data_IF_196340655712
#
_entry.id   IF_196340655712
#
_cell.length_a   1.000
_cell.length_b   1.000
_cell.length_c   1.000
_cell.angle_alpha   90.00
_cell.angle_beta   90.00
_cell.angle_gamma   90.00
#
_symmetry.space_group_name_H-M   'P 1'
#
loop_
_entity.id
_entity.type
_entity.pdbx_description
1 polymer ?
#
# COMPACT_ATOMS: atom_id res chain seq x y z
N UNK A 1 12.28 13.25 3.84
CA UNK A 1 12.28 11.75 3.33
C UNK A 1 13.50 10.90 4.18
N UNK A 2 14.37 11.02 4.39
CA UNK A 2 15.37 10.48 5.55
C UNK A 2 14.99 10.29 7.00
N UNK A 3 13.62 11.24 7.56
CA UNK A 3 12.85 11.05 8.44
C UNK A 3 11.73 9.58 8.62
N UNK A 4 11.10 9.18 7.10
CA UNK A 4 10.54 8.46 7.34
C UNK A 4 11.11 7.18 6.83
N UNK A 5 12.31 7.01 5.88
CA UNK A 5 13.34 6.10 6.60
C UNK A 5 13.79 5.29 7.96
N UNK A 6 13.66 6.21 8.56
CA UNK A 6 14.01 6.21 9.86
C UNK A 6 12.84 5.59 10.71
N UNK A 7 11.81 6.00 10.66
CA UNK A 7 10.92 5.48 11.21
C UNK A 7 10.42 3.74 10.50
N UNK A 8 10.19 3.75 9.49
CA UNK A 8 10.32 2.85 8.71
C UNK A 8 11.20 1.36 9.10
N UNK A 9 12.63 1.75 9.63
CA UNK A 9 13.50 1.03 9.93
C UNK A 9 13.62 0.63 10.85
N UNK A 10 13.12 1.81 12.06
CA UNK A 10 12.93 1.68 13.16
C UNK A 10 11.50 0.73 13.80
N UNK A 11 10.67 0.49 13.07
CA UNK A 11 9.06 -0.36 12.62
C UNK A 11 9.82 -1.43 12.25
N UNK A 12 10.42 -1.70 11.32
CA UNK A 12 11.26 -3.41 11.55
C UNK A 12 11.89 -3.59 12.81
N UNK A 13 12.43 -3.07 13.33
CA UNK A 13 13.67 -3.47 14.38
C UNK A 13 12.93 -3.65 15.39
N UNK A 14 11.62 -2.78 15.72
CA UNK A 14 10.55 -3.07 16.76
C UNK A 14 9.81 -4.56 16.73
N UNK A 15 9.52 -4.52 15.20
CA UNK A 15 8.23 -5.61 14.85
C UNK A 15 9.03 -7.34 14.74
N UNK A 16 10.59 -6.90 14.95
CA UNK A 16 11.33 -8.36 14.59
C UNK A 16 11.58 -8.65 15.91
N UNK A 17 11.77 -7.62 17.51
CA UNK A 17 11.45 -7.91 18.57
C UNK A 17 10.26 -8.31 19.02
N UNK A 18 9.21 -8.37 18.85
CA UNK A 18 7.98 -8.02 19.19
C UNK A 18 7.33 -9.97 18.23
N UNK A 19 7.68 -10.31 17.71
CA UNK A 19 7.62 -11.26 16.71
C UNK A 19 7.20 -12.45 17.71
N UNK A 20 7.48 -12.73 18.43
CA UNK A 20 7.43 -14.15 19.34
C UNK A 20 5.70 -13.85 19.95
N UNK A 21 5.18 -12.90 20.51
CA UNK A 21 3.97 -12.25 21.19
C UNK A 21 2.83 -12.82 19.82
N UNK A 22 2.38 -14.02 19.78
CA UNK A 22 1.48 -13.48 18.76
C UNK A 22 0.10 -13.12 18.99
N UNK A 23 -0.67 -13.02 20.89
CA UNK A 23 -1.27 -12.01 21.04
C UNK A 23 -1.30 -10.42 20.86
N UNK A 24 -0.02 -10.12 20.67
CA UNK A 24 0.24 -8.81 19.79
C UNK A 24 -0.52 -8.72 18.22
N UNK A 25 -0.16 -9.96 17.88
CA UNK A 25 -0.35 -9.82 16.49
C UNK A 25 -2.02 -9.68 16.12
N UNK A 26 -2.56 -10.10 17.09
CA UNK A 26 -4.05 -9.57 16.96
C UNK A 26 -4.39 -8.29 16.65
N UNK A 27 -3.85 -7.70 18.20
CA UNK A 27 -4.04 -6.49 18.34
C UNK A 27 -3.71 -5.44 17.08
N UNK A 28 -2.73 -5.65 16.73
CA UNK A 28 -1.44 -4.83 15.83
C UNK A 28 -2.58 -5.11 14.41
N UNK A 29 -3.18 -6.11 14.40
CA UNK A 29 -4.25 -6.33 12.63
C UNK A 29 -5.58 -5.40 13.63
N UNK A 30 -6.27 -5.68 14.40
CA UNK A 30 -7.32 -4.52 15.05
C UNK A 30 -6.95 -3.14 14.94
N UNK A 31 -5.69 -2.32 15.03
CA UNK A 31 -5.06 -1.31 15.41
C UNK A 31 -4.95 -0.64 13.87
N UNK A 32 -4.28 -1.72 12.97
CA UNK A 32 -4.28 -1.57 11.53
C UNK A 32 -5.67 -0.70 10.65
N UNK A 33 -6.26 -1.54 10.96
CA UNK A 33 -7.69 -1.56 10.44
C UNK A 33 -8.28 -0.23 10.84
N UNK A 34 -7.85 0.35 12.12
CA UNK A 34 -8.54 1.29 12.72
C UNK A 34 -7.75 2.68 12.25
N UNK A 35 -6.62 2.43 12.14
CA UNK A 35 -5.62 3.42 12.08
C UNK A 35 -5.56 3.44 9.87
N UNK A 36 -5.83 2.69 8.92
CA UNK A 36 -6.08 2.71 7.95
C UNK A 36 -7.45 3.18 7.74
N UNK A 37 -8.22 3.25 8.26
CA UNK A 37 -9.96 4.29 8.52
C UNK A 37 -9.80 5.30 8.68
N UNK A 38 -9.08 5.93 9.82
CA UNK A 38 -8.82 7.21 10.55
C UNK A 38 -8.03 7.87 9.29
N UNK A 39 -6.82 7.16 8.51
CA UNK A 39 -6.34 7.64 7.61
C UNK A 39 -6.89 7.95 6.23
N UNK A 40 -7.88 6.81 5.98
CA UNK A 40 -8.71 7.39 5.02
C UNK A 40 -9.90 8.28 4.96
N UNK A 41 -10.05 8.57 6.51
CA UNK A 41 -11.36 9.51 6.29
C UNK A 41 -10.36 10.58 6.35
N UNK A 42 -9.20 10.89 7.04
CA UNK A 42 -8.75 11.90 6.66
C UNK A 42 -8.03 12.61 5.48
N UNK A 43 -7.95 11.82 4.81
CA UNK A 43 -7.27 12.10 3.01
C UNK A 43 -8.69 12.58 2.67
N UNK A 44 -9.76 11.68 2.92
CA UNK A 44 -11.26 12.30 2.05
C UNK A 44 -11.05 13.69 2.40
N UNK A 45 -11.41 14.20 4.25
CA UNK A 45 -11.75 15.81 4.35
C UNK A 45 -10.33 16.68 3.73
N UNK A 46 -8.97 16.31 3.82
CA UNK A 46 -8.09 16.95 3.19
C UNK A 46 -8.33 17.23 1.70
N UNK A 47 -8.96 16.07 0.91
CA UNK A 47 -9.16 16.83 -0.45
C UNK A 47 -10.42 17.23 -0.23
N UNK A 48 -11.24 16.76 0.48
CA UNK A 48 -12.95 17.86 0.19
C UNK A 48 -12.60 19.18 1.06
N UNK A 49 -11.92 19.59 1.18
CA UNK A 49 -11.45 20.98 2.03
C UNK A 49 -10.55 21.57 0.77
N UNK A 50 -9.94 21.21 -0.10
CA UNK A 50 -8.95 21.65 -1.25
C UNK A 50 -9.87 22.05 -2.42
N UNK A 51 -10.61 23.06 -2.53
CA UNK A 51 -11.46 23.54 -3.86
C UNK A 51 -10.77 23.04 -4.97
N UNK A 52 -9.23 23.38 -5.23
CA UNK A 52 -8.49 23.40 -6.21
C UNK A 52 -8.47 21.62 -6.71
N UNK A 53 -8.54 20.82 -5.86
CA UNK A 53 -8.29 19.60 -5.95
C UNK A 53 -9.67 18.98 -6.49
N UNK A 54 -11.15 19.51 -5.96
CA UNK A 54 -11.95 19.27 -6.47
C UNK A 54 -12.48 19.79 -7.60
N UNK A 55 -12.30 21.12 -7.92
CA UNK A 55 -12.76 21.71 -9.37
C UNK A 55 -11.66 20.78 -10.18
N UNK A 56 -10.55 20.28 -10.42
CA UNK A 56 -9.96 19.72 -11.27
C UNK A 56 -10.18 18.54 -11.25
N UNK A 57 -10.77 17.80 -10.20
CA UNK A 57 -11.24 16.07 -10.12
C UNK A 57 -12.01 15.39 -11.49
N UNK A 58 -12.42 16.34 -12.39
CA UNK A 58 -13.10 15.75 -13.56
C UNK A 58 -11.82 15.26 -14.19
N UNK A 59 -10.86 16.30 -14.55
CA UNK A 59 -9.44 16.03 -15.50
C UNK A 59 -8.99 14.78 -14.75
N UNK A 60 -8.55 15.43 -13.25
CA UNK A 60 -8.03 14.32 -12.25
C UNK A 60 -8.16 12.93 -12.45
N UNK A 61 -9.65 12.51 -12.55
CA UNK A 61 -10.64 11.31 -12.14
C UNK A 61 -10.51 10.67 -13.49
N UNK A 62 -10.37 10.90 -14.89
CA UNK A 62 -10.07 10.18 -16.27
C UNK A 62 -8.78 10.01 -16.05
N UNK A 63 -8.00 10.62 -16.07
CA UNK A 63 -6.51 10.59 -15.56
C UNK A 63 -6.20 8.83 -14.70
N UNK A 64 -6.72 9.59 -13.42
CA UNK A 64 -6.33 8.41 -12.35
C UNK A 64 -7.04 7.06 -12.88
N UNK A 65 -7.70 6.97 -13.43
CA UNK A 65 -8.76 5.89 -13.96
C UNK A 65 -7.79 5.05 -15.14
N UNK A 66 -7.13 6.03 -15.84
CA UNK A 66 -6.35 5.40 -17.04
C UNK A 66 -5.19 4.90 -16.62
N UNK A 67 -4.61 5.94 -15.91
CA UNK A 67 -3.50 5.27 -14.89
C UNK A 67 -3.48 4.14 -14.22
N UNK A 68 -4.51 4.15 -13.69
CA UNK A 68 -4.79 2.92 -12.56
C UNK A 68 -5.29 1.92 -13.38
N UNK A 69 -5.61 1.80 -14.24
CA UNK A 69 -5.79 0.44 -15.39
C UNK A 69 -4.56 0.09 -16.16
N UNK A 70 -3.94 1.00 -16.83
CA UNK A 70 -2.40 0.61 -17.17
C UNK A 70 -1.36 0.19 -16.33
N UNK A 71 -1.13 1.19 -15.17
CA UNK A 71 -0.16 0.50 -13.80
C UNK A 71 -1.05 -0.97 -13.48
N UNK A 72 -2.25 -1.53 -13.46
CA UNK A 72 -2.42 -3.17 -12.93
C UNK A 72 -1.98 -3.64 -14.37
N UNK A 73 -2.78 -3.12 -15.67
CA UNK A 73 -2.50 -3.92 -16.58
C UNK A 73 -0.98 -4.35 -16.76
N UNK A 74 -0.27 -3.57 -16.86
CA UNK A 74 1.37 -3.38 -16.72
C UNK A 74 1.69 -4.50 -15.83
N UNK A 75 1.91 -3.90 -14.51
CA UNK A 75 1.77 -5.16 -13.75
C UNK A 75 1.62 -6.46 -13.50
N UNK A 76 0.22 -6.91 -13.95
CA UNK A 76 -0.48 -7.95 -14.05
C UNK A 76 0.48 -8.90 -15.16
N UNK A 77 0.77 -8.06 -16.17
CA UNK A 77 1.68 -8.65 -17.73
C UNK A 77 3.20 -8.96 -17.18
N UNK A 78 3.28 -8.00 -16.50
CA UNK A 78 5.20 -8.18 -16.03
C UNK A 78 5.47 -9.52 -15.08
N UNK A 79 4.26 -9.66 -14.63
CA UNK A 79 3.75 -10.65 -12.93
C UNK A 79 4.19 -12.00 -13.77
N UNK A 80 3.33 -12.28 -15.27
CA UNK A 80 3.17 -13.42 -15.78
C UNK A 80 4.46 -14.39 -15.87
N UNK A 81 5.40 -13.33 -16.57
CA UNK A 81 7.06 -14.38 -17.02
C UNK A 81 7.68 -14.40 -15.83
N UNK A 82 7.48 -13.34 -15.01
CA UNK A 82 8.36 -13.46 -13.70
C UNK A 82 7.97 -14.67 -12.81
N UNK A 83 6.44 -15.36 -12.57
CA UNK A 83 5.83 -16.38 -12.45
C UNK A 83 6.42 -17.53 -12.60
N UNK A 84 6.77 -17.44 -14.52
CA UNK A 84 6.63 -18.40 -15.30
C UNK A 84 8.20 -18.80 -15.01
N UNK A 85 9.12 -17.69 -15.13
CA UNK A 85 10.61 -18.02 -14.80
C UNK A 85 10.64 -18.18 -12.98
N UNK A 86 10.61 -17.79 -12.25
CA UNK A 86 10.94 -18.44 -10.94
C UNK A 86 10.17 -19.55 -10.26
N UNK A 87 8.86 -19.81 -10.22
CA UNK A 87 7.69 -20.92 -10.13
C UNK A 87 7.99 -22.03 -10.91
N UNK A 88 8.60 -21.86 -12.27
CA UNK A 88 8.68 -23.25 -13.28
C UNK A 88 9.94 -24.03 -12.63
N UNK A 89 11.02 -23.25 -11.75
CA UNK A 89 12.41 -23.79 -11.25
C UNK A 89 12.04 -24.74 -10.47
N UNK A 90 10.84 -24.21 -9.21
CA UNK A 90 10.79 -25.29 -8.28
C UNK A 90 9.94 -26.06 -8.14
N UNK A 91 9.33 -26.52 -9.51
CA UNK A 91 9.00 -28.13 -10.00
C UNK A 91 9.78 -29.00 -10.36
N UNK A 92 11.25 -28.50 -10.25
CA UNK A 92 12.62 -29.89 -10.53
C UNK A 92 13.13 -29.73 -10.01
N UNK A 93 12.81 -29.70 -8.11
CA UNK A 93 13.59 -30.35 -7.19
C UNK A 93 12.80 -31.16 -6.08
#
# INVERSE_FOLDING_TARGET
MFSVMGFMLAGIFIGYFLKQQKKLFKIIGKLNMWIIFLLLFSMGLSIGNNKSIIESLDHFGITAIIIGLAATAGSVLLSIPLYKFLFKRQSDK
#
